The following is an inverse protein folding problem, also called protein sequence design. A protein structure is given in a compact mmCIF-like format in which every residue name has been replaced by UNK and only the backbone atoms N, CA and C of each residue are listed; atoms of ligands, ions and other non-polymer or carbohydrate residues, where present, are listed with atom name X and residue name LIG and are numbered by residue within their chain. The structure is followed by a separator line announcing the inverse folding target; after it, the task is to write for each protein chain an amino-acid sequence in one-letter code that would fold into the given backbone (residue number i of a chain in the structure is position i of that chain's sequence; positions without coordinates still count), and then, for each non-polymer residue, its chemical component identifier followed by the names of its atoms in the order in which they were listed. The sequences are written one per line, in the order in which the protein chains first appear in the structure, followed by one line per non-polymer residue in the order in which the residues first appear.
data_IF_770421924120
#
_entry.id   IF_770421924120
#
_cell.length_a   1.000
_cell.length_b   1.000
_cell.length_c   1.000
_cell.angle_alpha   90.00
_cell.angle_beta   90.00
_cell.angle_gamma   90.00
#
_symmetry.space_group_name_H-M   'P 1'
#
loop_
_entity.id
_entity.type
_entity.pdbx_description
1 polymer ?
#
# COMPACT_ATOMS: atom_id res chain seq x y z
N UNK A 1 23.33 8.01 7.00
CA UNK A 1 22.41 6.69 7.24
C UNK A 1 20.87 6.97 6.81
N UNK A 2 20.42 6.08 5.88
CA UNK A 2 18.84 6.61 5.30
C UNK A 2 18.05 6.19 5.86
N UNK A 3 17.00 6.83 6.34
CA UNK A 3 15.92 6.16 6.93
C UNK A 3 15.10 6.65 5.52
N UNK A 4 14.65 5.01 5.01
CA UNK A 4 13.66 4.76 3.84
C UNK A 4 12.55 4.27 4.74
N UNK A 5 11.44 5.25 4.08
CA UNK A 5 10.10 4.49 4.41
C UNK A 5 8.90 4.29 3.05
N UNK A 6 8.74 2.69 3.69
CA UNK A 6 7.80 2.38 2.18
C UNK A 6 6.43 2.45 2.93
N UNK A 7 5.37 3.58 1.83
CA UNK A 7 3.99 3.83 1.73
C UNK A 7 3.25 2.70 0.80
N UNK A 8 2.44 2.49 1.94
CA UNK A 8 1.41 1.12 1.18
C UNK A 8 0.37 1.98 1.47
N UNK A 9 -0.57 2.26 -0.10
CA UNK A 9 -1.85 2.52 -0.07
C UNK A 9 -3.09 2.20 -0.59
N UNK A 10 -4.04 2.39 0.12
CA UNK A 10 -5.43 1.71 -0.72
C UNK A 10 -6.08 2.42 -1.36
N UNK A 11 -6.09 2.28 -2.77
CA UNK A 11 -7.19 3.56 -3.64
C UNK A 11 -8.17 3.07 -4.23
N UNK A 12 -9.32 3.67 -3.79
CA UNK A 12 -10.56 3.69 -4.68
C UNK A 12 -10.43 4.10 -5.78
N UNK A 13 -10.65 3.34 -6.95
CA UNK A 13 -10.78 3.47 -8.33
C UNK A 13 -11.82 4.62 -8.92
N UNK A 14 -12.37 4.30 -8.38
CA UNK A 14 -14.20 5.16 -8.39
C UNK A 14 -13.55 6.65 -8.39
N UNK A 15 -13.32 6.58 -6.97
CA UNK A 15 -12.87 8.41 -6.46
C UNK A 15 -11.91 8.93 -6.39
N UNK A 16 -10.83 7.79 -6.75
CA UNK A 16 -9.10 7.80 -6.80
C UNK A 16 -8.83 8.63 -5.38
N UNK A 17 -9.50 7.83 -4.46
CA UNK A 17 -9.52 8.50 -3.17
C UNK A 17 -8.72 7.21 -2.46
N UNK A 18 -7.68 8.30 -1.43
CA UNK A 18 -7.08 6.84 -0.72
C UNK A 18 -7.46 6.60 0.64
N UNK A 19 -8.33 5.38 0.75
CA UNK A 19 -9.11 4.57 2.07
C UNK A 19 -8.27 4.50 2.99
N UNK A 20 -6.78 4.11 2.23
CA UNK A 20 -5.92 3.61 3.79
C UNK A 20 -4.25 3.70 3.47
N UNK A 21 -4.12 3.93 4.51
CA UNK A 21 -2.54 4.85 4.26
C UNK A 21 -1.54 4.08 4.97
N UNK A 22 -0.45 3.07 5.17
CA UNK A 22 0.14 2.67 5.94
C UNK A 22 1.64 2.89 5.74
N UNK A 23 2.50 3.14 6.84
CA UNK A 23 4.01 3.68 6.78
C UNK A 23 4.53 2.25 7.39
N UNK A 24 5.79 1.91 6.87
CA UNK A 24 6.47 1.01 7.44
C UNK A 24 8.03 1.55 7.61
N UNK A 25 8.93 1.23 7.87
CA UNK A 25 10.41 1.27 7.77
C UNK A 25 11.10 0.16 7.53
N UNK A 26 10.71 -0.81 7.25
CA UNK A 26 11.52 -1.61 6.82
C UNK A 26 10.36 -2.73 5.70
N UNK A 27 11.01 -2.87 4.17
CA UNK A 27 10.34 -3.41 3.39
C UNK A 27 9.57 -4.36 3.46
N UNK A 28 9.89 -5.46 4.02
CA UNK A 28 9.17 -6.82 4.18
C UNK A 28 8.23 -6.75 4.85
N UNK A 29 7.94 -5.90 5.63
CA UNK A 29 6.72 -5.50 6.28
C UNK A 29 5.67 -5.00 5.56
N UNK A 30 6.30 -4.04 4.35
CA UNK A 30 5.57 -3.39 3.62
C UNK A 30 5.20 -4.36 2.54
N UNK A 31 5.50 -4.90 1.94
CA UNK A 31 5.64 -6.15 0.89
C UNK A 31 4.63 -7.11 1.80
N UNK A 32 4.50 -7.58 2.52
CA UNK A 32 3.77 -8.62 3.35
C UNK A 32 1.91 -7.84 3.59
N UNK A 33 1.91 -6.59 3.82
CA UNK A 33 0.97 -5.81 3.50
C UNK A 33 0.35 -5.60 2.44
N UNK A 34 1.42 -5.36 1.51
CA UNK A 34 0.85 -5.04 0.40
C UNK A 34 -0.08 -6.52 -0.29
N UNK A 35 0.58 -7.44 -0.59
CA UNK A 35 0.41 -8.80 -0.48
C UNK A 35 -0.62 -9.20 -0.13
N UNK A 36 -1.17 -9.28 1.26
CA UNK A 36 -2.25 -9.25 2.06
C UNK A 36 -3.44 -8.36 1.57
N UNK A 37 -3.44 -7.34 0.97
CA UNK A 37 -4.27 -6.60 0.25
C UNK A 37 -4.50 -6.81 -1.14
N UNK A 38 -3.73 -7.44 -1.70
CA UNK A 38 -3.92 -7.79 -3.56
C UNK A 38 -4.77 -9.07 -3.17
N UNK A 39 -4.63 -9.66 -1.70
CA UNK A 39 -4.87 -11.11 -1.96
C UNK A 39 -6.38 -10.69 -1.44
N UNK A 40 -7.21 -10.10 -0.85
CA UNK A 40 -8.15 -9.76 -0.05
C UNK A 40 -9.07 -9.17 -0.61
N UNK A 41 -8.21 -7.88 -1.42
CA UNK A 41 -9.08 -6.57 -1.81
C UNK A 41 -10.00 -6.54 -3.58
N UNK A 42 -11.13 -6.33 -3.62
CA UNK A 42 -11.35 -6.52 -4.97
C UNK A 42 -10.72 -5.68 -6.00
N UNK A 43 -9.81 -6.19 -6.71
CA UNK A 43 -8.96 -5.38 -7.50
C UNK A 43 -9.30 -4.38 -8.27
N UNK A 44 -11.03 -4.77 -8.65
CA UNK A 44 -11.81 -3.91 -9.44
C UNK A 44 -12.07 -2.78 -9.19
N UNK A 45 -12.18 -2.68 -7.50
CA UNK A 45 -12.86 -1.48 -7.38
C UNK A 45 -11.50 -1.04 -6.54
N UNK A 46 -10.26 -1.33 -6.48
CA UNK A 46 -9.27 -0.88 -5.36
C UNK A 46 -7.79 -1.45 -6.32
N UNK A 47 -7.08 -0.33 -5.82
CA UNK A 47 -5.93 -0.13 -6.28
C UNK A 47 -5.11 -0.04 -4.84
N UNK A 48 -3.69 -1.16 -4.92
CA UNK A 48 -3.22 -0.64 -4.10
C UNK A 48 -1.59 -0.54 -4.41
N UNK A 49 -1.08 0.38 -4.05
CA UNK A 49 0.49 0.76 -4.43
C UNK A 49 1.24 0.88 -3.65
N UNK A 50 2.56 0.18 -3.84
CA UNK A 50 3.53 0.54 -2.56
C UNK A 50 4.65 1.74 -3.03
N UNK A 51 5.16 2.94 -2.21
CA UNK A 51 6.28 3.61 -2.68
C UNK A 51 7.32 3.49 -1.52
N UNK A 52 8.52 4.30 -2.07
CA UNK A 52 9.80 4.07 -1.07
C UNK A 52 9.88 5.61 -1.29
N UNK A 53 9.93 6.35 0.22
CA UNK A 53 10.75 8.08 0.23
C UNK A 53 12.07 7.39 0.66
#
# INVERSE_FOLDING_TARGET
MMNKKYIVEVIERETKEVIKHFEFDNYRKADRVEEGFLRQSNLEKFDVVMRCE
#
